data_IF_262831346399
#
_entry.id   IF_262831346399
#
_cell.length_a   1.000
_cell.length_b   1.000
_cell.length_c   1.000
_cell.angle_alpha   90.00
_cell.angle_beta   90.00
_cell.angle_gamma   90.00
#
_symmetry.space_group_name_H-M   'P 1'
#
loop_
_entity.id
_entity.type
_entity.pdbx_description
1 polymer ?
#
# COMPACT_ATOMS: atom_id res chain seq x y z
N UNK A 1 4.66 0.20 4.14
CA UNK A 1 5.61 0.10 3.76
C UNK A 1 6.90 -0.63 4.07
N UNK A 2 6.85 -1.50 5.09
CA UNK A 2 7.92 -2.49 5.14
C UNK A 2 7.46 -3.80 4.23
N UNK A 3 6.03 -3.86 3.42
CA UNK A 3 6.44 -4.45 2.18
C UNK A 3 6.67 -4.36 1.03
N UNK A 4 6.49 -2.89 1.15
CA UNK A 4 7.94 -2.75 -0.39
C UNK A 4 9.58 -3.07 0.01
N UNK A 5 9.69 -2.24 0.99
CA UNK A 5 11.00 -2.58 1.80
C UNK A 5 11.86 -4.35 1.32
N UNK A 6 10.35 -4.86 1.90
CA UNK A 6 10.91 -6.52 1.84
C UNK A 6 11.22 -6.92 0.64
N UNK A 7 10.15 -6.01 -0.39
CA UNK A 7 10.57 -6.70 -1.81
C UNK A 7 11.39 -5.76 -2.92
N UNK A 8 11.95 -4.98 -2.00
CA UNK A 8 12.74 -4.07 -2.79
C UNK A 8 12.03 -3.16 -3.90
N UNK A 9 10.91 -2.66 -3.54
CA UNK A 9 10.50 -2.35 -4.61
C UNK A 9 9.93 -0.49 -4.18
N UNK A 10 10.35 0.64 -5.30
CA UNK A 10 10.37 1.61 -5.08
C UNK A 10 8.79 2.28 -4.85
N UNK A 11 8.53 3.72 -4.30
CA UNK A 11 7.67 3.90 -4.28
C UNK A 11 7.08 4.67 -5.44
N UNK A 12 8.31 4.53 -6.07
CA UNK A 12 8.12 5.40 -7.89
C UNK A 12 7.95 4.32 -8.57
N UNK A 13 8.14 3.39 -8.40
CA UNK A 13 7.84 2.03 -9.31
C UNK A 13 6.42 2.03 -9.19
N UNK A 14 5.69 1.55 -8.03
CA UNK A 14 4.46 1.34 -7.30
C UNK A 14 3.49 1.71 -7.93
N UNK A 15 3.79 3.47 -7.73
CA UNK A 15 3.29 4.94 -8.26
C UNK A 15 2.60 4.46 -10.01
N UNK A 16 3.71 4.20 -10.19
CA UNK A 16 3.82 3.70 -12.26
C UNK A 16 2.86 2.63 -12.59
N UNK A 17 2.92 1.65 -12.04
CA UNK A 17 2.24 0.59 -11.79
C UNK A 17 0.76 1.32 -11.20
N UNK A 18 0.45 2.26 -10.07
CA UNK A 18 -0.67 2.10 -10.25
C UNK A 18 -1.76 3.20 -11.10
N UNK A 19 -0.77 3.86 -11.83
CA UNK A 19 -0.99 5.07 -12.87
C UNK A 19 -1.57 6.17 -11.69
N UNK A 20 -0.56 6.52 -10.47
CA UNK A 20 -0.52 7.35 -9.77
C UNK A 20 0.20 7.94 -9.38
N UNK A 21 0.19 9.30 -8.88
CA UNK A 21 0.85 10.24 -8.60
C UNK A 21 1.76 9.75 -7.49
N UNK A 22 3.16 10.16 -7.41
CA UNK A 22 3.99 9.59 -6.34
C UNK A 22 3.32 9.71 -4.57
N UNK A 23 3.28 11.69 -5.14
CA UNK A 23 2.88 11.91 -3.40
C UNK A 23 1.49 11.14 -2.65
N UNK A 24 0.48 10.45 -4.00
CA UNK A 24 -0.38 9.67 -3.39
C UNK A 24 0.44 8.68 -2.71
N UNK A 25 0.72 8.11 -3.80
CA UNK A 25 1.42 6.29 -3.35
C UNK A 25 1.89 6.74 -1.62
N UNK A 26 2.77 7.98 -1.76
CA UNK A 26 3.43 7.65 -0.54
C UNK A 26 2.68 8.39 0.83
N UNK A 27 1.75 9.10 0.38
CA UNK A 27 0.56 9.24 1.28
C UNK A 27 0.07 7.80 1.72
N UNK A 28 -0.04 6.79 1.02
CA UNK A 28 -0.07 5.49 1.73
C UNK A 28 0.60 4.86 3.01
N UNK A 29 1.96 5.10 2.39
CA UNK A 29 3.13 4.36 2.66
C UNK A 29 3.02 5.09 4.20
N UNK A 30 2.93 6.11 4.08
CA UNK A 30 3.07 7.02 5.36
C UNK A 30 1.77 6.72 6.25
N UNK A 31 0.65 6.12 5.83
CA UNK A 31 -0.53 6.57 6.17
C UNK A 31 -1.34 7.67 6.62
N UNK A 32 -0.91 8.31 5.55
CA UNK A 32 -2.09 9.62 5.57
C UNK A 32 -3.02 9.58 5.14
N UNK A 33 -3.36 8.87 3.80
CA UNK A 33 -4.12 8.49 3.37
C UNK A 33 -4.40 7.01 3.30
N UNK A 34 -5.46 6.56 3.12
CA UNK A 34 -5.98 5.18 2.99
C UNK A 34 -6.20 4.37 1.16
N UNK A 35 -5.83 3.60 0.92
CA UNK A 35 -6.43 3.91 -0.49
C UNK A 35 -7.94 2.77 -0.19
N UNK A 36 -8.84 2.97 -1.77
CA UNK A 36 -10.21 2.37 -1.38
C UNK A 36 -9.77 0.87 -1.64
N UNK A 37 -10.57 -0.17 -1.01
CA UNK A 37 -10.26 -1.50 -1.37
C UNK A 37 -10.33 -1.76 -2.69
N UNK A 38 -10.56 -1.65 -3.73
CA UNK A 38 -10.24 -1.67 -5.40
C UNK A 38 -8.93 -1.09 -5.26
N UNK A 39 -8.10 -0.08 -4.88
CA UNK A 39 -6.71 0.45 -4.61
C UNK A 39 -6.24 -1.12 -4.41
N UNK A 40 -6.55 -0.71 -2.89
CA UNK A 40 -5.36 -2.64 -2.51
C UNK A 40 -5.72 -3.69 -3.04
N UNK A 41 -6.14 -4.12 -3.35
CA UNK A 41 -6.46 -5.29 -4.44
C UNK A 41 -5.51 -5.07 -5.43
N UNK A 42 -5.62 -4.10 -6.41
CA UNK A 42 -4.71 -3.88 -7.36
C UNK A 42 -3.16 -3.84 -6.77
N UNK A 43 -3.11 -3.07 -5.88
CA UNK A 43 -1.52 -3.33 -5.11
C UNK A 43 -1.23 -4.71 -4.66
N UNK A 44 -2.13 -5.48 -4.09
CA UNK A 44 -1.72 -7.01 -3.44
C UNK A 44 -1.34 -7.75 -4.79
N UNK A 45 -2.06 -7.49 -6.28
CA UNK A 45 -1.92 -8.23 -7.20
C UNK A 45 -0.55 -7.71 -7.70
N UNK A 46 -0.46 -5.98 -7.82
CA UNK A 46 1.22 -6.09 -8.30
C UNK A 46 2.26 -6.48 -7.08
N UNK A 47 2.20 -6.57 -6.19
CA UNK A 47 2.79 -6.84 -5.10
C UNK A 47 3.10 -8.44 -4.92
N UNK A 48 1.87 -9.12 -5.64
CA UNK A 48 1.92 -10.68 -5.50
C UNK A 48 1.72 -11.00 -3.97
N UNK A 49 0.97 -10.48 -3.05
CA UNK A 49 0.75 -10.79 -1.39
C UNK A 49 -0.47 -10.55 -1.28
N UNK A 50 -1.15 -11.57 -0.67
CA UNK A 50 -2.34 -11.34 -0.17
C UNK A 50 -2.92 -10.04 0.76
N UNK A 51 -4.25 -9.66 -0.28
CA UNK A 51 -4.32 -8.60 0.00
C UNK A 51 -4.60 -8.03 1.65
N UNK A 52 -5.28 -9.38 2.39
CA UNK A 52 -5.31 -9.16 4.18
C UNK A 52 -4.23 -8.70 4.54
N UNK A 53 -3.19 -9.12 3.97
CA UNK A 53 -1.52 -8.71 4.83
C UNK A 53 -1.43 -7.28 4.73
N UNK A 54 -2.05 -6.25 3.83
CA UNK A 54 -1.96 -4.71 3.48
C UNK A 54 -3.25 -4.40 4.24
N UNK A 55 -4.38 -4.86 4.55
CA UNK A 55 -5.58 -4.17 5.73
C UNK A 55 -5.10 -4.87 6.87
N UNK A 56 -4.68 -5.46 7.67
CA UNK A 56 -4.30 -6.10 8.83
C UNK A 56 -3.06 -5.09 8.75
N UNK A 57 -2.24 -4.73 8.34
CA UNK A 57 -1.62 -3.12 8.51
C UNK A 57 -2.00 -1.99 8.66
N UNK A 58 -3.15 -1.86 8.15
CA UNK A 58 -3.87 -0.81 8.27
C UNK A 58 -5.00 -1.17 9.84
N UNK A 59 -5.34 -1.83 10.17
CA UNK A 59 -6.05 -1.76 10.99
C UNK A 59 -5.88 -2.04 12.60
N UNK A 60 -4.29 -2.75 12.67
CA UNK A 60 -3.63 -2.58 13.38
C UNK A 60 -3.90 -1.26 14.65
N UNK A 61 -3.31 -0.29 13.67
CA UNK A 61 -3.83 1.22 13.79
C UNK A 61 -4.78 1.75 14.86
N UNK A 62 -6.34 1.34 14.09
CA UNK A 62 -7.50 1.11 14.65
C UNK A 62 -7.78 0.58 15.68
N UNK A 63 -7.30 -0.80 16.04
CA UNK A 63 -7.74 -1.63 16.88
C UNK A 63 -6.89 -1.26 18.22
N UNK A 64 -5.79 -0.81 18.50
CA UNK A 64 -5.21 0.38 19.17
C UNK A 64 -6.31 1.20 20.24
N UNK A 65 -6.96 1.43 19.36
CA UNK A 65 -7.71 2.33 20.24
C UNK A 65 -9.21 1.87 21.12
#
# INVERSE_FOLDING_TARGET
>A
KEILEEKGISQTWLAKKLNKSFNTVNSYVCNRSQPTLETLLTIAKILNVDVRLLIENNEDEQLDK
#
